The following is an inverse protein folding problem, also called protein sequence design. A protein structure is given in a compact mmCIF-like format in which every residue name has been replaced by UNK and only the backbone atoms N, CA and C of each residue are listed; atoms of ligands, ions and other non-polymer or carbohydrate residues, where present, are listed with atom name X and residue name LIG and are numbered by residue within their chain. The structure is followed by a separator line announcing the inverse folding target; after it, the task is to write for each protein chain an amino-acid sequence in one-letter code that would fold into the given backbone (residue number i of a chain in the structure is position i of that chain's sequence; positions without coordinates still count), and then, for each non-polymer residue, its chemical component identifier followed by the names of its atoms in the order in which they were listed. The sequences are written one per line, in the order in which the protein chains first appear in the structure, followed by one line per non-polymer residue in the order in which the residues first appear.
data_IF_066641232495
#
_entry.id   IF_066641232495
#
_cell.length_a   1.000
_cell.length_b   1.000
_cell.length_c   1.000
_cell.angle_alpha   90.00
_cell.angle_beta   90.00
_cell.angle_gamma   90.00
#
_symmetry.space_group_name_H-M   'P 1'
#
loop_
_entity.id
_entity.type
_entity.pdbx_description
1 polymer ?
#
# COMPACT_ATOMS: atom_id res chain seq x y z
N UNK A 1 26.36 36.07 -1.46
CA UNK A 1 25.97 35.25 -2.51
C UNK A 1 26.43 34.66 -3.47
N UNK A 2 26.82 33.57 -2.93
CA UNK A 2 28.29 32.62 -3.57
C UNK A 2 27.34 31.65 -4.97
N UNK A 3 27.73 32.53 -5.79
CA UNK A 3 28.04 31.86 -7.38
C UNK A 3 28.63 31.24 -7.48
N UNK A 4 30.01 30.95 -6.91
CA UNK A 4 30.75 29.65 -7.12
C UNK A 4 30.29 28.42 -6.88
N UNK A 5 28.98 27.88 -5.72
CA UNK A 5 28.85 27.11 -5.65
C UNK A 5 27.88 26.22 -7.14
N UNK A 6 26.93 26.62 -7.41
CA UNK A 6 25.96 26.82 -8.62
C UNK A 6 26.70 25.98 -9.71
N UNK A 7 28.17 26.87 -10.53
CA UNK A 7 28.94 26.41 -11.22
C UNK A 7 29.73 25.29 -10.84
N UNK A 8 29.88 24.76 -9.56
CA UNK A 8 30.54 23.35 -8.68
C UNK A 8 29.90 21.93 -9.37
N UNK A 9 28.45 22.73 -8.93
CA UNK A 9 27.17 21.10 -9.00
C UNK A 9 27.09 20.97 -10.49
N UNK A 10 27.14 22.49 -11.49
CA UNK A 10 26.81 21.65 -12.89
C UNK A 10 27.90 20.98 -13.22
N UNK A 11 28.84 21.13 -13.10
CA UNK A 11 30.41 20.89 -13.60
C UNK A 11 30.64 19.14 -12.91
N UNK A 12 30.30 19.03 -11.82
CA UNK A 12 30.08 17.83 -11.11
C UNK A 12 28.91 16.80 -11.92
N UNK A 13 27.94 17.79 -12.36
CA UNK A 13 26.40 17.06 -12.77
C UNK A 13 27.08 16.55 -14.06
N UNK A 14 27.44 17.59 -14.78
CA UNK A 14 28.16 17.01 -15.91
C UNK A 14 29.12 15.90 -16.38
N UNK A 15 29.88 15.72 -15.46
CA UNK A 15 30.95 15.17 -15.45
C UNK A 15 30.42 13.32 -14.99
N UNK A 16 29.68 13.28 -13.85
CA UNK A 16 28.80 12.16 -13.72
C UNK A 16 28.05 11.51 -14.85
N UNK A 17 27.31 12.65 -15.54
CA UNK A 17 26.05 12.19 -16.02
C UNK A 17 27.43 11.38 -17.98
N UNK A 18 28.63 11.92 -17.88
CA UNK A 18 29.63 11.45 -18.68
C UNK A 18 29.96 10.67 -18.52
N UNK A 19 30.56 10.04 -17.33
CA UNK A 19 30.84 8.51 -16.94
C UNK A 19 29.93 8.01 -16.92
N UNK A 20 28.78 8.03 -16.75
CA UNK A 20 27.73 6.99 -16.77
C UNK A 20 26.69 6.68 -18.03
N UNK A 21 26.74 8.03 -18.78
CA UNK A 21 26.59 7.43 -20.14
C UNK A 21 27.30 6.33 -20.90
N UNK A 22 28.48 5.89 -20.57
CA UNK A 22 29.54 5.10 -21.03
C UNK A 22 28.97 3.63 -20.09
N UNK A 23 28.04 3.64 -19.75
CA UNK A 23 27.87 1.95 -18.96
C UNK A 23 26.80 1.54 -19.99
N UNK A 24 27.15 0.25 -19.71
CA UNK A 24 26.16 -0.52 -20.72
C UNK A 24 24.81 -0.72 -19.80
N UNK A 25 23.73 -0.03 -20.15
CA UNK A 25 22.64 -0.22 -19.41
C UNK A 25 22.30 1.07 -18.22
N UNK A 26 22.68 1.76 -17.61
CA UNK A 26 22.29 2.75 -16.70
C UNK A 26 20.87 2.11 -16.18
N UNK A 27 20.97 1.89 -14.97
CA UNK A 27 19.22 1.92 -14.11
C UNK A 27 18.30 3.23 -13.88
N UNK A 28 19.21 4.50 -13.90
CA UNK A 28 19.11 5.55 -13.87
C UNK A 28 18.74 6.28 -15.38
N UNK A 29 18.67 5.80 -15.92
CA UNK A 29 18.23 6.42 -17.75
C UNK A 29 16.48 5.62 -17.86
N UNK A 30 15.73 5.24 -17.04
CA UNK A 30 14.73 5.14 -17.00
C UNK A 30 14.19 6.19 -17.64
N UNK A 31 13.90 6.48 -18.45
CA UNK A 31 12.76 7.89 -19.18
C UNK A 31 11.73 7.17 -18.13
N UNK A 32 10.88 8.39 -18.11
CA UNK A 32 9.74 8.46 -16.86
C UNK A 32 8.42 7.88 -18.16
N UNK A 33 8.27 6.22 -17.25
CA UNK A 33 7.73 5.40 -18.37
C UNK A 33 6.17 6.39 -18.36
N UNK A 34 5.93 6.60 -18.99
CA UNK A 34 4.02 7.04 -18.73
C UNK A 34 3.20 6.52 -18.89
N UNK A 35 2.40 6.39 -17.84
CA UNK A 35 1.61 5.77 -17.06
C UNK A 35 0.35 5.43 -18.75
N UNK A 36 0.62 5.57 -19.25
CA UNK A 36 -0.35 5.45 -20.17
C UNK A 36 0.39 4.13 -21.42
N UNK A 37 1.96 3.93 -21.38
CA UNK A 37 2.51 3.19 -21.96
C UNK A 37 2.57 1.79 -21.16
N UNK A 38 2.18 2.21 -19.83
CA UNK A 38 2.40 0.95 -18.57
C UNK A 38 0.80 -0.11 -18.77
N UNK A 39 1.55 -1.43 -18.77
CA UNK A 39 0.38 -2.10 -19.15
C UNK A 39 -0.48 -2.69 -17.57
N UNK A 40 0.69 -2.15 -16.64
CA UNK A 40 1.19 -2.28 -15.48
C UNK A 40 0.54 -0.71 -14.55
N UNK A 41 -0.48 -0.58 -14.42
CA UNK A 41 -1.24 0.48 -13.46
C UNK A 41 -1.83 0.36 -11.93
N UNK A 42 -1.95 -1.06 -11.51
CA UNK A 42 -2.40 -1.31 -10.21
C UNK A 42 -1.38 -1.16 -9.38
N UNK A 43 -1.64 -1.11 -7.79
CA UNK A 43 -1.19 -1.54 -6.61
C UNK A 43 -2.18 -1.52 -5.82
N UNK A 44 -1.06 -2.72 -5.01
CA UNK A 44 -2.22 -3.51 -4.17
C UNK A 44 -1.31 -3.19 -2.70
N UNK A 45 -2.19 -2.57 -1.36
CA UNK A 45 -1.74 -2.85 0.02
C UNK A 45 -2.59 -3.61 0.57
N UNK A 46 -2.24 -4.48 1.29
CA UNK A 46 -2.46 -4.50 2.47
C UNK A 46 -2.97 -3.62 3.69
N UNK A 47 -3.44 -3.71 4.53
CA UNK A 47 -3.83 -2.84 5.57
C UNK A 47 -3.51 -3.06 6.68
N UNK A 48 -3.66 -4.04 7.61
CA UNK A 48 -2.93 -4.55 8.88
C UNK A 48 -1.44 -4.92 8.48
N UNK A 49 -0.74 -4.08 9.88
CA UNK A 49 0.60 -4.19 9.56
C UNK A 49 1.72 -3.50 8.17
N UNK A 50 0.74 -3.36 7.35
CA UNK A 50 1.34 -2.62 6.05
C UNK A 50 1.10 -1.04 6.14
N UNK A 51 -0.55 -0.67 5.96
CA UNK A 51 -0.94 0.50 5.73
C UNK A 51 -0.57 1.00 7.68
N UNK A 52 -1.59 0.06 8.33
CA UNK A 52 -1.54 0.40 9.61
C UNK A 52 -0.66 -0.34 10.61
N UNK A 53 0.17 -0.26 11.79
CA UNK A 53 0.61 -0.74 12.33
C UNK A 53 -0.23 -0.89 13.55
N UNK A 54 -0.39 -1.89 13.94
CA UNK A 54 -1.29 -2.67 14.65
C UNK A 54 -0.85 -2.81 16.10
N UNK A 55 0.15 -2.83 16.45
CA UNK A 55 0.79 -3.31 17.87
C UNK A 55 0.02 -3.10 18.76
N UNK A 56 -0.68 -1.83 19.11
CA UNK A 56 -1.14 -1.18 20.27
C UNK A 56 -2.61 -2.15 20.21
N UNK A 57 -3.42 -2.23 19.34
CA UNK A 57 -4.62 -3.25 19.16
C UNK A 57 -4.37 -4.47 19.43
N UNK A 58 -3.33 -5.32 18.86
CA UNK A 58 -2.87 -6.22 19.05
C UNK A 58 -2.47 -7.03 20.29
N UNK A 59 -1.83 -6.06 20.61
CA UNK A 59 -1.43 -6.20 22.16
C UNK A 59 -2.85 -6.12 23.55
N UNK A 60 -3.90 -5.19 22.79
CA UNK A 60 -4.80 -4.87 23.81
C UNK A 60 -5.97 -6.27 24.02
N UNK A 61 -5.93 -7.08 22.32
CA UNK A 61 -6.98 -8.12 21.92
C UNK A 61 -5.79 -9.47 22.69
N UNK A 62 -4.92 -9.48 22.96
CA UNK A 62 -3.96 -11.09 23.09
C UNK A 62 -4.11 -11.20 24.85
N UNK A 63 -4.74 -11.91 24.85
CA UNK A 63 -5.37 -12.44 26.30
C UNK A 63 -3.89 -13.09 26.95
N UNK A 64 -4.41 -13.72 28.40
CA UNK A 64 -2.96 -13.87 29.09
C UNK A 64 -2.33 -15.04 28.65
N UNK A 65 -2.95 -15.90 28.06
CA UNK A 65 -2.45 -17.27 26.94
C UNK A 65 -2.00 -17.24 26.13
N UNK A 66 -1.97 -15.83 25.27
CA UNK A 66 -1.26 -15.61 24.04
C UNK A 66 -2.35 -15.66 22.71
N UNK A 67 -3.66 -16.26 23.14
CA UNK A 67 -4.45 -16.18 22.14
C UNK A 67 -5.45 -15.24 22.18
N UNK A 68 -5.76 -14.76 20.41
CA UNK A 68 -6.00 -13.29 20.28
C UNK A 68 -7.71 -13.90 20.96
N UNK A 69 -8.23 -12.64 21.29
CA UNK A 69 -9.72 -11.99 21.22
C UNK A 69 -9.88 -11.19 20.07
N UNK A 70 -10.62 -12.02 18.99
CA UNK A 70 -10.87 -11.46 17.59
C UNK A 70 -12.23 -10.34 17.78
N UNK A 71 -13.02 -11.17 19.10
CA UNK A 71 -14.08 -9.89 19.72
C UNK A 71 -13.30 -8.30 19.90
N UNK A 72 -12.98 -8.23 20.93
CA UNK A 72 -11.48 -7.43 21.08
C UNK A 72 -10.79 -6.81 19.70
N UNK A 73 -9.98 -7.63 18.58
CA UNK A 73 -9.08 -7.29 17.93
C UNK A 73 -10.04 -6.32 16.68
N UNK A 74 -11.03 -7.10 16.45
CA UNK A 74 -12.40 -6.08 15.40
C UNK A 74 -13.16 -5.55 16.02
N UNK A 75 -12.95 -4.98 17.53
CA UNK A 75 -13.90 -3.87 17.37
C UNK A 75 -13.77 -2.80 17.16
N UNK A 76 -14.75 -1.56 16.41
CA UNK A 76 -14.37 -0.67 15.76
C UNK A 76 -13.92 0.55 16.42
N UNK A 77 -14.23 0.51 17.89
CA UNK A 77 -13.43 1.71 18.95
C UNK A 77 -11.83 1.21 18.71
N UNK A 78 -11.80 0.11 18.58
CA UNK A 78 -10.25 -0.01 18.98
C UNK A 78 -9.40 0.21 17.46
N UNK A 79 -9.99 0.31 16.35
CA UNK A 79 -9.50 0.85 15.10
C UNK A 79 -8.27 1.97 15.42
N UNK A 80 -8.93 2.79 16.48
CA UNK A 80 -8.41 4.23 16.29
C UNK A 80 -6.97 4.08 17.61
N UNK A 81 -6.40 2.56 17.61
CA UNK A 81 -5.21 2.25 18.31
C UNK A 81 -4.38 2.20 17.36
N UNK A 82 -4.60 1.73 16.15
CA UNK A 82 -4.12 1.95 15.12
C UNK A 82 -2.94 3.21 14.59
N UNK A 83 -1.49 3.18 14.62
CA UNK A 83 -1.05 3.96 14.23
C UNK A 83 -0.65 3.82 12.20
N UNK A 84 0.06 5.17 11.95
CA UNK A 84 -0.23 4.92 10.59
C UNK A 84 1.11 4.79 10.34
N UNK A 85 1.43 4.13 9.17
CA UNK A 85 2.85 3.50 8.09
C UNK A 85 3.08 4.63 7.60
N UNK A 86 3.87 5.92 7.83
CA UNK A 86 3.55 6.79 7.35
C UNK A 86 4.99 6.71 6.25
N UNK A 87 5.61 6.20 5.82
CA UNK A 87 6.35 5.49 4.88
C UNK A 87 5.71 4.70 3.80
N UNK A 88 4.49 3.70 3.89
CA UNK A 88 4.12 2.91 3.17
C UNK A 88 2.92 4.43 2.33
N UNK A 89 2.08 5.12 3.39
CA UNK A 89 1.24 5.97 3.09
C UNK A 89 1.78 6.95 2.08
N UNK A 90 3.12 7.19 2.44
CA UNK A 90 3.57 8.25 1.71
C UNK A 90 3.35 7.84 0.18
N UNK A 91 4.23 6.53 -0.33
CA UNK A 91 4.28 5.79 -1.68
C UNK A 91 2.89 5.35 -2.04
N UNK A 92 1.94 5.09 -0.91
CA UNK A 92 0.27 4.81 -1.93
C UNK A 92 0.14 6.31 -2.16
N UNK A 93 -0.05 7.64 -1.97
CA UNK A 93 -0.08 8.77 -2.33
C UNK A 93 0.85 9.14 -3.67
N UNK A 94 1.98 9.03 -3.35
CA UNK A 94 2.62 9.07 -4.77
C UNK A 94 2.38 8.75 -5.76
N UNK A 95 2.19 7.48 -5.37
CA UNK A 95 1.58 6.06 -7.00
C UNK A 95 0.13 6.81 -7.28
N UNK A 96 -0.70 7.30 -5.91
CA UNK A 96 -2.19 7.82 -6.48
C UNK A 96 -2.03 9.04 -7.67
N UNK A 97 -1.15 9.91 -7.19
CA UNK A 97 -0.75 11.01 -7.91
C UNK A 97 -0.04 10.78 -9.25
N UNK A 98 0.82 10.08 -9.72
CA UNK A 98 1.23 9.25 -10.97
C UNK A 98 -0.26 8.48 -11.41
N UNK A 99 -1.35 8.76 -11.09
CA UNK A 99 -2.37 7.73 -12.04
C UNK A 99 -2.84 6.44 -11.44
N UNK A 100 -2.07 5.82 -10.91
CA UNK A 100 -2.21 4.07 -10.44
C UNK A 100 -3.19 4.16 -9.71
N UNK A 101 -3.74 2.83 -10.18
CA UNK A 101 -5.02 2.37 -9.47
C UNK A 101 -5.32 1.82 -7.96
N UNK A 102 -5.10 2.61 -6.98
CA UNK A 102 -4.55 1.91 -5.39
C UNK A 102 -6.29 1.20 -5.19
N UNK A 103 -5.54 -0.04 -4.50
CA UNK A 103 -6.78 -1.50 -4.08
C UNK A 103 -5.97 -1.59 -3.24
N UNK A 104 -6.82 -1.28 -1.90
CA UNK A 104 -6.94 -1.94 -0.52
C UNK A 104 -7.65 -3.57 -0.71
N UNK A 105 -6.82 -4.43 0.24
CA UNK A 105 -7.35 -5.88 0.99
C UNK A 105 -6.98 -6.17 1.74
N UNK A 106 -7.77 -6.43 2.68
CA UNK A 106 -7.89 -6.15 4.70
C UNK A 106 -8.34 -7.47 4.57
N UNK A 107 -8.00 -8.07 5.83
CA UNK A 107 -8.48 -9.04 6.33
C UNK A 107 -9.39 -8.78 7.66
N UNK A 108 -9.57 -7.25 7.66
CA UNK A 108 -10.66 -7.24 8.99
C UNK A 108 -12.13 -7.10 8.18
N UNK A 109 -12.49 -7.39 9.27
CA UNK A 109 -14.00 -8.00 9.51
C UNK A 109 -14.62 -6.34 8.77
N UNK A 110 -15.55 -6.93 7.50
CA UNK A 110 -16.61 -5.76 6.75
C UNK A 110 -17.47 -4.96 8.16
N UNK A 111 -17.35 -5.58 9.66
CA UNK A 111 -18.05 -4.82 10.76
C UNK A 111 -17.41 -3.53 11.12
N UNK A 112 -16.15 -3.79 10.74
CA UNK A 112 -15.35 -2.54 11.18
C UNK A 112 -14.75 -1.28 9.85
N UNK A 113 -16.41 -1.60 9.17
CA UNK A 113 -15.72 -0.93 8.10
C UNK A 113 -15.48 1.15 7.93
N UNK A 114 -16.75 1.07 8.62
CA UNK A 114 -16.80 2.56 9.23
C UNK A 114 -15.65 3.29 10.03
N UNK A 115 -15.25 2.66 10.79
CA UNK A 115 -14.32 2.68 11.68
C UNK A 115 -12.82 2.57 10.89
N UNK A 116 -12.69 1.87 10.25
CA UNK A 116 -11.23 1.95 8.83
C UNK A 116 -11.64 2.86 7.62
N UNK A 117 -12.70 3.36 7.31
CA UNK A 117 -12.59 4.38 6.54
C UNK A 117 -12.54 5.51 7.21
N UNK A 118 -12.98 5.72 8.29
CA UNK A 118 -12.59 7.18 9.07
C UNK A 118 -11.12 6.88 9.73
N UNK A 119 -10.20 6.14 9.32
CA UNK A 119 -9.01 5.87 9.72
C UNK A 119 -8.09 6.45 8.65
N UNK A 120 -8.71 5.89 7.37
CA UNK A 120 -7.68 5.80 6.00
C UNK A 120 -7.95 7.49 5.70
N UNK A 121 -8.77 8.01 5.67
CA UNK A 121 -9.34 9.38 5.55
C UNK A 121 -8.67 10.54 6.29
N UNK A 122 -8.67 10.23 7.94
CA UNK A 122 -7.66 10.83 8.84
C UNK A 122 -6.11 11.09 8.52
N UNK A 123 -5.34 9.94 8.06
CA UNK A 123 -4.24 9.84 7.96
C UNK A 123 -4.16 9.96 5.92
N UNK A 124 -5.47 10.37 5.23
CA UNK A 124 -5.42 11.18 3.83
C UNK A 124 -4.72 9.27 3.08
N UNK A 125 -5.21 8.31 3.50
CA UNK A 125 -4.53 6.92 2.73
C UNK A 125 -5.38 7.15 1.26
N UNK A 126 -4.82 7.41 0.14
CA UNK A 126 -6.31 7.15 -0.76
C UNK A 126 -6.29 5.69 -1.17
N UNK A 127 -7.40 5.60 -1.90
CA UNK A 127 -7.94 4.49 -2.51
C UNK A 127 -9.07 4.28 -3.52
N UNK A 128 -9.02 3.07 -4.15
CA UNK A 128 -9.82 3.45 -5.55
C UNK A 128 -10.77 2.28 -5.19
N UNK A 129 -10.22 1.56 -4.52
CA UNK A 129 -10.93 -0.24 -4.27
C UNK A 129 -10.94 -0.57 -3.02
N UNK A 130 -11.54 -0.66 -2.24
CA UNK A 130 -11.18 -1.58 -0.83
C UNK A 130 -11.74 -2.58 -0.86
N UNK A 131 -11.47 -3.83 -0.71
CA UNK A 131 -12.39 -4.67 -0.05
C UNK A 131 -11.82 -5.26 1.15
N UNK A 132 -12.73 -6.10 2.17
CA UNK A 132 -13.03 -6.19 3.53
C UNK A 132 -13.29 -7.70 3.51
N UNK A 133 -13.24 -8.68 4.57
CA UNK A 133 -13.86 -10.00 5.19
C UNK A 133 -15.17 -9.49 5.00
N UNK A 134 -15.77 -10.38 4.45
CA UNK A 134 -17.59 -10.43 4.50
C UNK A 134 -18.02 -10.70 5.66
N UNK A 135 -18.47 -10.71 6.41
CA UNK A 135 -19.35 -11.13 8.35
C UNK A 135 -20.03 -12.10 7.69
N UNK A 136 -20.01 -13.24 8.91
CA UNK A 136 -21.09 -14.51 8.45
C UNK A 136 -20.00 -15.45 8.19
N UNK A 137 -20.80 -16.45 8.37
CA UNK A 137 -19.97 -18.56 8.01
C UNK A 137 -20.49 -18.57 5.80
N UNK A 138 -19.12 -18.34 5.05
CA UNK A 138 -17.89 -19.21 5.59
C UNK A 138 -16.79 -18.64 5.54
N UNK A 139 -17.47 -17.00 5.45
CA UNK A 139 -16.08 -16.16 4.84
C UNK A 139 -15.49 -15.74 6.28
N UNK A 140 -16.18 -15.91 7.67
CA UNK A 140 -15.33 -14.91 8.78
C UNK A 140 -14.77 -16.08 9.08
N UNK A 141 -14.19 -17.51 8.45
CA UNK A 141 -13.10 -18.83 9.16
C UNK A 141 -12.46 -18.74 7.88
N UNK A 142 -12.27 -17.93 6.92
CA UNK A 142 -11.64 -17.86 5.55
C UNK A 142 -10.02 -17.83 5.64
N UNK A 143 -9.38 -18.61 5.42
CA UNK A 143 -7.78 -18.37 5.52
C UNK A 143 -7.70 -17.00 4.54
N UNK A 144 -6.63 -15.90 5.26
CA UNK A 144 -6.67 -14.82 4.49
C UNK A 144 -6.02 -14.38 2.72
N UNK A 145 -5.12 -15.51 2.70
CA UNK A 145 -4.70 -16.41 1.36
C UNK A 145 -5.67 -16.36 0.31
N UNK A 146 -6.93 -17.38 0.51
CA UNK A 146 -7.79 -18.11 -0.10
C UNK A 146 -8.40 -16.61 0.01
N UNK A 147 -8.85 -15.95 0.42
CA UNK A 147 -10.16 -14.88 0.65
C UNK A 147 -9.26 -13.71 -0.38
N UNK A 148 -8.35 -13.35 0.02
CA UNK A 148 -7.69 -12.31 -0.95
C UNK A 148 -7.73 -12.59 -2.78
N UNK A 149 -6.93 -14.33 -2.49
CA UNK A 149 -6.89 -14.71 -4.15
C UNK A 149 -8.40 -14.43 -4.83
N UNK A 150 -9.33 -14.97 -3.87
CA UNK A 150 -10.36 -15.17 -4.58
C UNK A 150 -11.47 -13.47 -4.94
N UNK A 151 -10.90 -12.46 -4.00
CA UNK A 151 -10.99 -10.64 -4.52
C UNK A 151 -10.32 -10.60 -6.07
N UNK A 152 -8.53 -10.74 -5.69
CA UNK A 152 -7.99 -10.70 -7.05
C UNK A 152 -9.09 -11.49 -8.13
N UNK A 153 -8.87 -12.66 -7.91
CA UNK A 153 -9.85 -13.47 -9.60
C UNK A 153 -11.28 -12.70 -9.56
N UNK A 154 -12.17 -11.73 -8.53
CA UNK A 154 -12.86 -11.42 -8.70
C UNK A 154 -13.24 -10.13 -9.66
N UNK A 155 -11.92 -9.24 -9.30
CA UNK A 155 -11.44 -7.17 -9.20
C UNK A 155 -10.81 -7.99 -11.03
N UNK A 156 -9.71 -8.72 -10.98
CA UNK A 156 -9.21 -8.54 -12.37
C UNK A 156 -9.12 -10.20 -12.86
N UNK A 157 -10.20 -10.41 -13.49
CA UNK A 157 -10.43 -11.69 -14.30
C UNK A 157 -9.57 -11.84 -14.92
N UNK A 158 -8.72 -12.98 -15.51
CA UNK A 158 -8.11 -13.24 -16.64
C UNK A 158 -6.80 -12.57 -16.31
N UNK A 159 -6.34 -12.36 -17.96
CA UNK A 159 -5.56 -11.29 -18.16
C UNK A 159 -5.17 -9.82 -17.29
N UNK A 160 -6.48 -9.56 -16.91
CA UNK A 160 -6.83 -8.29 -16.37
C UNK A 160 -5.72 -8.01 -14.86
N UNK A 161 -5.67 -9.16 -14.43
CA UNK A 161 -4.14 -9.51 -13.10
C UNK A 161 -2.59 -8.96 -13.99
N UNK A 162 -2.16 -8.76 -14.75
CA UNK A 162 -1.18 -7.99 -15.72
C UNK A 162 -1.52 -6.95 -15.22
N UNK A 163 -2.12 -6.07 -15.18
CA UNK A 163 -1.90 -4.51 -14.45
C UNK A 163 -1.55 -4.32 -13.36
N UNK A 164 -1.68 -5.30 -12.70
CA UNK A 164 -0.68 -5.18 -11.45
C UNK A 164 0.23 -5.35 -11.51
N UNK A 165 0.56 -3.90 -10.97
CA UNK A 165 2.90 -3.65 -10.66
C UNK A 165 3.52 -4.40 -9.80
N UNK A 166 2.59 -4.28 -8.41
CA UNK A 166 3.16 -4.89 -7.30
C UNK A 166 1.88 -5.15 -5.91
N UNK A 167 2.40 -5.73 -4.67
CA UNK A 167 1.32 -5.66 -3.53
C UNK A 167 2.50 -5.25 -2.31
N UNK A 168 1.67 -4.78 -1.63
CA UNK A 168 2.72 -4.15 -0.64
C UNK A 168 1.96 -4.77 0.50
#
# INVERSE_FOLDING_TARGET
MDLDNDITINVLEEKLWDHYSELPNPLWYAQPIKTEDMKKDVVIFDLDGTLALIDDRRKLATKPNGKMDWDTFFDPDNIKLDLPNDSVIEMAKTLDAQGFTIVILSGRSKATKDATAAWLDKHNVPFNIMKMRPTGHPWAFMPDDKLKKGWLDDIFPGDKKDRILCVF
#
